data_IF_113136843645
#
_entry.id   IF_113136843645
#
_cell.length_a   1.000
_cell.length_b   1.000
_cell.length_c   1.000
_cell.angle_alpha   90.00
_cell.angle_beta   90.00
_cell.angle_gamma   90.00
#
_symmetry.space_group_name_H-M   'P 1'
#
loop_
_entity.id
_entity.type
_entity.pdbx_description
1 polymer ?
#
# COMPACT_ATOMS: atom_id res chain seq x y z
N UNK A 1 -15.68 -13.90 -23.64
CA UNK A 1 -16.06 -13.88 -22.17
C UNK A 1 -16.68 -12.51 -21.72
N UNK A 2 -18.02 -12.86 -21.17
CA UNK A 2 -17.97 -12.02 -21.37
C UNK A 2 -18.01 -10.74 -19.23
N UNK A 3 -18.23 -9.60 -19.58
CA UNK A 3 -17.50 -8.57 -18.64
C UNK A 3 -17.99 -9.16 -17.10
N UNK A 4 -18.94 -9.38 -16.93
CA UNK A 4 -19.54 -10.91 -15.55
C UNK A 4 -18.28 -11.95 -15.27
N UNK A 5 -18.27 -12.92 -16.72
CA UNK A 5 -17.38 -13.57 -16.03
C UNK A 5 -15.64 -13.13 -15.45
N UNK A 6 -15.62 -11.98 -16.36
CA UNK A 6 -13.96 -11.40 -15.83
C UNK A 6 -13.75 -10.99 -14.59
N UNK A 7 -14.99 -10.10 -14.27
CA UNK A 7 -14.95 -9.87 -12.73
C UNK A 7 -15.62 -11.13 -11.33
N UNK A 8 -15.99 -12.27 -11.66
CA UNK A 8 -16.26 -13.82 -11.26
C UNK A 8 -14.78 -13.92 -10.98
N UNK A 9 -14.02 -14.23 -11.89
CA UNK A 9 -12.59 -14.76 -12.33
C UNK A 9 -11.98 -13.85 -11.12
N UNK A 10 -11.82 -12.56 -11.19
CA UNK A 10 -10.98 -11.55 -10.47
C UNK A 10 -11.02 -11.86 -9.14
N UNK A 11 -12.71 -12.08 -8.88
CA UNK A 11 -12.93 -11.88 -7.38
C UNK A 11 -12.36 -13.36 -6.67
N UNK A 12 -12.62 -14.50 -7.30
CA UNK A 12 -11.68 -15.70 -7.27
C UNK A 12 -10.46 -16.04 -6.86
N UNK A 13 -9.82 -15.23 -7.83
CA UNK A 13 -8.26 -14.76 -7.84
C UNK A 13 -8.19 -14.36 -6.45
N UNK A 14 -8.61 -13.22 -6.35
CA UNK A 14 -8.73 -12.23 -4.92
C UNK A 14 -8.63 -13.22 -3.61
N UNK A 15 -9.64 -13.78 -3.68
CA UNK A 15 -9.91 -15.06 -2.73
C UNK A 15 -8.99 -15.74 -2.24
N UNK A 16 -8.35 -16.72 -3.31
CA UNK A 16 -7.86 -17.53 -3.44
C UNK A 16 -6.58 -17.18 -2.84
N UNK A 17 -5.82 -15.78 -3.61
CA UNK A 17 -4.45 -14.97 -2.97
C UNK A 17 -4.66 -15.00 -1.52
N UNK A 18 -5.73 -13.96 -1.08
CA UNK A 18 -6.07 -13.87 0.57
C UNK A 18 -6.06 -14.68 1.09
N UNK A 19 -6.56 -16.34 0.79
CA UNK A 19 -6.32 -17.31 1.65
C UNK A 19 -5.17 -17.95 1.56
N UNK A 20 -4.17 -18.49 0.05
CA UNK A 20 -2.99 -18.73 0.37
C UNK A 20 -2.17 -18.17 1.29
N UNK A 21 -2.46 -16.43 1.48
CA UNK A 21 -1.25 -15.77 2.27
C UNK A 21 -1.63 -16.15 4.10
N UNK A 22 -3.24 -16.41 4.10
CA UNK A 22 -3.48 -16.58 4.98
C UNK A 22 -2.59 -18.19 5.84
N UNK A 23 -2.74 -18.98 4.63
CA UNK A 23 -2.21 -20.45 5.16
C UNK A 23 -1.00 -20.38 5.04
N UNK A 24 0.15 -19.39 4.52
CA UNK A 24 1.22 -18.67 4.83
C UNK A 24 1.65 -18.70 5.87
N UNK A 25 0.74 -17.40 6.65
CA UNK A 25 1.55 -17.08 7.76
C UNK A 25 0.88 -17.63 9.14
N UNK A 26 -0.36 -18.55 8.90
CA UNK A 26 -0.61 -19.37 10.41
C UNK A 26 0.69 -20.27 10.26
N UNK A 27 0.95 -21.37 9.27
CA UNK A 27 1.74 -22.32 9.20
C UNK A 27 3.29 -21.48 9.34
N UNK A 28 4.05 -19.85 8.79
CA UNK A 28 5.15 -19.81 9.47
C UNK A 28 5.13 -19.49 10.88
N UNK A 29 4.21 -19.13 11.24
CA UNK A 29 4.12 -18.71 13.13
C UNK A 29 4.01 -20.29 13.72
N UNK A 30 3.57 -20.92 13.15
CA UNK A 30 3.79 -22.34 13.51
C UNK A 30 4.76 -22.83 13.67
N UNK A 31 5.76 -23.01 12.15
CA UNK A 31 7.27 -23.18 12.69
C UNK A 31 8.29 -22.41 13.31
N UNK A 32 7.94 -21.18 13.58
CA UNK A 32 8.49 -20.44 14.13
C UNK A 32 8.43 -20.62 15.24
N UNK A 33 6.97 -20.94 15.75
CA UNK A 33 7.40 -21.33 17.52
C UNK A 33 7.91 -22.82 17.47
N UNK A 34 7.97 -23.81 16.49
CA UNK A 34 8.83 -24.45 16.60
C UNK A 34 10.40 -24.58 16.50
N UNK A 35 11.00 -23.82 15.29
CA UNK A 35 12.16 -23.81 15.27
C UNK A 35 13.03 -22.49 16.03
N UNK A 36 12.30 -21.64 16.18
CA UNK A 36 12.56 -19.85 16.83
C UNK A 36 13.50 -19.67 15.67
N UNK A 37 12.99 -19.60 14.65
CA UNK A 37 13.46 -19.15 13.81
C UNK A 37 12.90 -17.56 13.48
N UNK A 38 13.49 -16.08 13.59
CA UNK A 38 13.48 -14.92 13.63
C UNK A 38 12.84 -14.47 12.02
N UNK A 39 12.93 -15.23 11.19
CA UNK A 39 13.52 -15.55 9.98
C UNK A 39 11.42 -15.51 9.45
N UNK A 40 11.62 -17.09 10.01
CA UNK A 40 9.87 -17.39 10.03
C UNK A 40 8.96 -16.60 10.54
N UNK A 41 9.31 -15.52 11.74
CA UNK A 41 8.29 -14.97 12.68
C UNK A 41 8.39 -13.74 11.85
N UNK A 42 9.47 -12.87 11.32
CA UNK A 42 8.99 -11.89 10.53
C UNK A 42 8.13 -12.40 9.13
N UNK A 43 8.55 -13.22 8.12
CA UNK A 43 7.44 -13.16 6.96
C UNK A 43 6.12 -13.51 7.27
N UNK A 44 5.83 -14.66 8.91
CA UNK A 44 4.71 -15.05 9.51
C UNK A 44 3.87 -13.95 9.95
N UNK A 45 4.55 -12.96 10.63
CA UNK A 45 3.87 -11.51 11.32
C UNK A 45 3.60 -10.65 10.21
N UNK A 46 4.43 -10.46 9.24
CA UNK A 46 3.99 -9.47 7.50
C UNK A 46 3.51 -10.44 7.00
N UNK A 47 3.13 -11.09 6.95
CA UNK A 47 1.98 -11.95 6.05
C UNK A 47 0.94 -11.53 6.58
N UNK A 48 0.54 -12.04 8.37
CA UNK A 48 -0.61 -12.06 8.84
C UNK A 48 -1.37 -10.73 8.90
N UNK A 49 -0.27 -9.56 9.03
CA UNK A 49 -0.91 -8.57 8.69
C UNK A 49 -1.45 -7.76 7.57
N UNK A 50 -0.40 -8.33 6.59
CA UNK A 50 -1.36 -8.41 4.88
C UNK A 50 -2.21 -9.01 4.97
N UNK A 51 -2.70 -10.04 5.41
CA UNK A 51 -4.01 -11.25 5.13
C UNK A 51 -5.03 -10.25 6.06
N UNK A 52 -4.96 -9.87 7.16
CA UNK A 52 -5.60 -9.25 8.09
C UNK A 52 -6.03 -8.07 7.49
N UNK A 53 -5.08 -7.34 6.80
CA UNK A 53 -5.38 -6.01 6.50
C UNK A 53 -6.39 -5.98 5.02
N UNK A 54 -6.62 -6.86 4.34
CA UNK A 54 -6.81 -7.05 2.69
C UNK A 54 -8.32 -7.92 3.35
N UNK A 55 -8.83 -8.49 4.27
CA UNK A 55 -9.90 -8.61 5.02
C UNK A 55 -10.85 -7.42 5.64
N UNK A 56 -10.19 -6.34 5.98
CA UNK A 56 -10.66 -5.38 6.35
C UNK A 56 -10.94 -4.38 5.34
N UNK A 57 -10.19 -4.15 4.62
CA UNK A 57 -9.81 -3.18 3.46
C UNK A 57 -11.58 -3.00 2.60
N UNK A 58 -11.86 -4.14 2.47
CA UNK A 58 -13.50 -4.39 2.03
C UNK A 58 -14.10 -3.51 2.81
N UNK A 59 -14.02 -3.46 4.35
CA UNK A 59 -14.90 -2.58 5.25
C UNK A 59 -14.87 -1.25 4.80
N UNK A 60 -13.61 -1.11 5.31
CA UNK A 60 -13.13 0.77 5.12
C UNK A 60 -13.22 1.16 3.30
N UNK A 61 -12.87 0.42 2.41
CA UNK A 61 -13.79 0.72 1.55
C UNK A 61 -14.93 0.66 1.04
N UNK A 62 -15.62 0.01 1.69
CA UNK A 62 -17.42 0.68 1.37
C UNK A 62 -17.63 1.72 2.41
N UNK A 63 -17.26 2.17 3.60
CA UNK A 63 -17.41 3.13 4.53
C UNK A 63 -17.20 4.28 4.15
N UNK A 64 -15.77 4.22 3.27
CA UNK A 64 -15.38 5.74 2.36
C UNK A 64 -16.22 5.76 1.11
N UNK A 65 -16.80 5.18 0.82
CA UNK A 65 -17.81 5.76 -0.35
C UNK A 65 -18.96 6.11 0.51
N UNK A 66 -19.41 6.46 1.80
CA UNK A 66 -20.50 6.83 2.34
C UNK A 66 -20.05 8.49 1.78
N UNK A 67 -21.85 8.49 1.46
CA UNK A 67 -21.51 10.33 0.99
C UNK A 67 -21.90 10.76 2.07
N UNK A 68 -21.36 12.18 1.41
CA UNK A 68 -21.64 13.14 2.92
C UNK A 68 -22.51 13.61 4.21
N UNK A 69 -22.10 13.76 4.92
CA UNK A 69 -22.96 13.52 6.21
C UNK A 69 -23.00 14.74 7.24
N UNK A 70 -23.99 14.91 8.09
CA UNK A 70 -23.47 15.62 9.59
C UNK A 70 -22.14 15.18 10.12
N UNK A 71 -21.85 13.65 10.14
CA UNK A 71 -20.65 13.53 10.56
C UNK A 71 -19.37 13.41 10.15
N UNK A 72 -19.76 13.36 8.52
CA UNK A 72 -18.25 13.58 7.80
C UNK A 72 -18.98 14.27 6.27
N UNK A 73 -18.92 15.80 6.83
CA UNK A 73 -19.03 16.97 5.59
C UNK A 73 -18.50 16.78 4.63
N UNK A 74 -17.21 16.78 4.54
CA UNK A 74 -16.54 16.10 3.23
C UNK A 74 -16.46 15.08 2.57
N UNK A 75 -17.25 14.12 3.00
CA UNK A 75 -17.45 12.44 2.65
C UNK A 75 -16.65 11.72 3.61
N UNK A 76 -16.51 10.19 3.92
CA UNK A 76 -15.83 9.58 4.91
C UNK A 76 -14.76 8.78 4.16
N UNK A 77 -14.07 9.52 2.66
CA UNK A 77 -12.66 9.13 2.40
C UNK A 77 -11.67 9.26 3.01
N UNK A 78 -11.54 10.03 3.90
CA UNK A 78 -10.16 9.90 4.66
C UNK A 78 -10.02 9.03 5.46
N UNK A 79 -10.67 7.74 5.73
CA UNK A 79 -11.11 6.98 6.42
C UNK A 79 -9.45 5.78 5.81
N UNK A 80 -9.63 5.90 4.35
CA UNK A 80 -8.85 4.91 3.44
C UNK A 80 -7.43 5.56 3.85
N UNK A 81 -6.78 6.35 3.81
CA UNK A 81 -5.61 6.86 4.09
C UNK A 81 -5.44 6.57 5.57
N UNK A 82 -6.22 6.80 6.54
CA UNK A 82 -5.71 6.46 8.08
C UNK A 82 -5.53 5.08 8.19
N UNK A 83 -6.19 3.68 7.41
CA UNK A 83 -6.15 2.46 7.24
C UNK A 83 -4.78 2.56 6.99
N UNK A 84 -4.82 3.13 5.98
CA UNK A 84 -3.13 2.53 5.23
C UNK A 84 -2.00 2.88 6.31
N UNK A 85 -2.09 4.16 6.72
CA UNK A 85 -1.04 4.65 7.77
C UNK A 85 -1.38 3.79 8.68
N UNK A 86 -1.72 3.37 9.66
CA UNK A 86 -1.94 2.37 10.54
C UNK A 86 -1.14 0.90 10.51
N UNK A 87 -2.04 0.52 9.25
CA UNK A 87 -1.60 -0.85 8.54
C UNK A 87 0.05 -0.64 7.98
N UNK A 88 0.52 0.70 8.23
CA UNK A 88 1.78 0.42 7.59
C UNK A 88 3.07 1.06 8.51
N UNK A 89 2.36 1.17 9.46
CA UNK A 89 3.23 1.93 11.25
C UNK A 89 3.42 0.07 11.34
N UNK A 90 2.14 -0.95 11.90
CA UNK A 90 2.04 -2.14 12.71
C UNK A 90 3.35 -2.55 11.56
N UNK A 91 3.49 -2.74 10.46
CA UNK A 91 4.46 -3.38 9.35
C UNK A 91 5.63 -2.85 9.73
N UNK A 92 6.02 -1.67 10.23
CA UNK A 92 7.22 -0.94 10.21
C UNK A 92 7.34 -1.28 11.14
N UNK A 93 6.99 -1.13 12.66
CA UNK A 93 6.96 -1.43 14.18
C UNK A 93 7.63 -3.73 13.84
N UNK A 94 6.89 -4.50 13.12
CA UNK A 94 7.16 -5.68 12.83
C UNK A 94 8.86 -5.53 12.39
N UNK A 95 8.82 -5.00 11.18
CA UNK A 95 10.27 -5.26 10.35
C UNK A 95 11.25 -4.40 11.53
N UNK A 96 10.72 -3.21 12.24
CA UNK A 96 12.45 -2.35 13.32
C UNK A 96 12.48 -3.49 14.13
N UNK A 97 11.09 -4.23 14.95
CA UNK A 97 11.63 -5.37 15.81
C UNK A 97 12.57 -6.36 15.73
N UNK A 98 11.58 -7.14 14.42
CA UNK A 98 13.34 -8.13 13.86
C UNK A 98 14.89 -7.51 13.45
N UNK A 99 14.68 -6.38 13.07
CA UNK A 99 15.99 -6.08 13.02
C UNK A 99 17.03 -5.87 14.43
N UNK A 100 15.85 -5.13 15.18
CA UNK A 100 16.87 -4.70 16.57
C UNK A 100 16.75 -6.25 17.66
N UNK A 101 15.93 -7.73 17.19
CA UNK A 101 16.22 -8.73 17.44
C UNK A 101 17.54 -9.38 17.10
N UNK A 102 17.62 -9.25 15.66
CA UNK A 102 18.23 -10.01 14.87
C UNK A 102 20.13 -9.35 15.20
N UNK A 103 19.86 -7.87 15.00
CA UNK A 103 20.97 -7.15 15.22
C UNK A 103 21.54 -7.50 16.99
N UNK A 104 20.83 -7.82 17.95
CA UNK A 104 20.96 -7.95 19.11
C UNK A 104 21.65 -9.44 19.35
N UNK A 105 21.38 -10.44 18.54
CA UNK A 105 21.72 -11.74 18.10
C UNK A 105 23.66 -11.84 17.67
N UNK A 106 23.18 -10.91 16.69
CA UNK A 106 24.79 -10.84 15.90
C UNK A 106 25.73 -10.01 16.75
N UNK A 107 25.17 -9.07 17.45
CA UNK A 107 26.51 -8.36 18.95
C UNK A 107 26.44 -9.71 19.86
N UNK A 108 25.35 -10.35 20.60
CA UNK A 108 25.68 -11.52 21.33
C UNK A 108 27.18 -12.51 21.02
N UNK A 109 26.73 -12.96 19.88
CA UNK A 109 28.13 -13.56 19.30
C UNK A 109 29.01 -12.96 19.39
N UNK A 110 29.37 -11.77 18.66
CA UNK A 110 30.59 -11.05 18.36
C UNK A 110 31.22 -11.23 19.50
N UNK A 111 30.19 -11.10 20.64
CA UNK A 111 30.95 -10.45 22.25
C UNK A 111 31.31 -12.10 22.93
N UNK A 112 31.61 -12.95 21.89
CA UNK A 112 31.58 -14.48 22.62
C UNK A 112 29.80 -15.38 23.57
N UNK A 113 29.02 -14.77 23.21
CA UNK A 113 28.16 -15.09 24.40
C UNK A 113 27.29 -16.22 23.12
N UNK A 114 26.47 -17.33 23.68
CA UNK A 114 25.43 -18.08 23.17
C UNK A 114 24.42 -17.50 21.97
N UNK A 115 24.44 -17.73 21.24
CA UNK A 115 22.79 -17.80 20.64
C UNK A 115 22.12 -19.18 19.98
N UNK A 116 21.06 -19.28 20.30
CA UNK A 116 19.97 -20.67 20.72
C UNK A 116 20.03 -21.03 19.05
N UNK A 117 20.14 -22.52 19.11
CA UNK A 117 20.34 -22.53 17.65
C UNK A 117 19.03 -22.51 17.36
N UNK A 118 18.63 -22.84 15.90
CA UNK A 118 17.68 -22.79 15.00
C UNK A 118 17.45 -23.90 14.81
N UNK A 119 16.17 -24.67 15.51
CA UNK A 119 15.81 -26.25 15.11
C UNK A 119 15.20 -26.13 13.21
N UNK A 120 16.43 -26.78 12.83
CA UNK A 120 15.88 -27.30 11.04
C UNK A 120 14.33 -28.62 10.78
N UNK A 121 14.37 -29.24 12.38
CA UNK A 121 13.09 -29.93 12.21
C UNK A 121 12.19 -29.59 11.44
N UNK A 122 11.71 -30.49 10.14
CA UNK A 122 10.54 -30.31 9.54
C UNK A 122 10.63 -28.66 8.55
N UNK A 123 11.72 -27.84 8.53
CA UNK A 123 11.63 -26.87 7.80
C UNK A 123 11.99 -27.08 6.70
N UNK A 124 12.64 -28.50 5.95
CA UNK A 124 12.83 -28.25 4.47
C UNK A 124 11.27 -28.73 4.00
N UNK A 125 10.52 -29.33 4.43
CA UNK A 125 8.70 -30.05 4.09
C UNK A 125 7.72 -28.03 3.88
N UNK A 126 8.45 -27.42 5.24
CA UNK A 126 7.87 -26.26 5.58
C UNK A 126 8.56 -25.18 3.72
N UNK A 127 9.51 -24.71 3.51
CA UNK A 127 10.02 -24.26 2.55
C UNK A 127 9.54 -24.71 1.27
N UNK A 128 9.58 -26.20 1.35
CA UNK A 128 9.53 -26.93 -0.09
C UNK A 128 8.18 -26.62 -0.51
N UNK A 129 6.73 -26.86 0.79
CA UNK A 129 5.59 -26.71 0.48
C UNK A 129 5.23 -24.85 0.32
N UNK A 130 5.92 -24.17 1.19
CA UNK A 130 5.51 -22.64 0.67
C UNK A 130 5.75 -21.77 -0.65
N UNK A 131 7.09 -22.67 -0.76
CA UNK A 131 7.79 -22.26 -2.49
C UNK A 131 6.33 -23.07 -3.64
N UNK A 132 5.61 -24.47 -3.42
CA UNK A 132 5.07 -24.89 -4.50
C UNK A 132 3.99 -23.96 -4.71
N UNK A 133 3.41 -23.35 -3.15
CA UNK A 133 1.83 -22.79 -2.96
C UNK A 133 2.10 -21.81 -3.77
N UNK A 134 2.99 -20.70 -3.60
CA UNK A 134 3.63 -19.63 -4.09
C UNK A 134 3.44 -19.38 -5.69
N UNK A 135 4.40 -20.20 -5.97
CA UNK A 135 4.66 -20.62 -7.49
C UNK A 135 3.07 -21.03 -8.24
N UNK A 136 2.13 -22.26 -7.01
CA UNK A 136 0.93 -22.05 -7.63
C UNK A 136 0.41 -21.11 -8.37
N UNK A 137 0.05 -19.61 -6.22
CA UNK A 137 -0.51 -18.54 -6.85
C UNK A 137 -0.21 -17.45 -7.78
N UNK A 138 1.11 -17.79 -7.87
CA UNK A 138 2.04 -17.16 -8.99
C UNK A 138 1.11 -17.36 -10.44
N UNK A 139 1.40 -18.56 -10.53
CA UNK A 139 0.55 -19.35 -11.95
C UNK A 139 -0.93 -18.46 -12.39
N UNK A 140 -1.72 -19.12 -10.76
CA UNK A 140 -3.32 -19.05 -10.93
C UNK A 140 -3.35 -17.24 -11.24
N UNK A 141 -2.67 -16.47 -10.35
CA UNK A 141 -3.07 -14.77 -10.80
C UNK A 141 -2.41 -14.47 -11.96
N UNK A 142 -1.33 -14.96 -12.54
CA UNK A 142 -0.99 -14.56 -13.48
C UNK A 142 -1.89 -14.51 -15.02
N UNK A 143 -2.49 -16.20 -14.96
CA UNK A 143 -3.95 -16.31 -15.61
C UNK A 143 -4.74 -16.05 -15.58
N UNK A 144 -5.60 -15.22 -14.23
CA UNK A 144 -6.59 -14.25 -14.24
C UNK A 144 -5.99 -13.06 -14.23
N UNK A 145 -4.85 -11.76 -14.18
CA UNK A 145 -4.37 -10.88 -14.53
C UNK A 145 -4.31 -11.04 -16.47
N UNK A 146 -3.89 -12.24 -17.24
CA UNK A 146 -3.80 -11.91 -18.23
C UNK A 146 -5.43 -12.09 -19.13
N UNK A 147 -6.00 -12.78 -18.39
CA UNK A 147 -7.35 -12.44 -18.97
C UNK A 147 -8.73 -11.57 -18.72
N UNK A 148 -7.89 -10.66 -17.75
CA UNK A 148 -8.35 -9.33 -17.35
C UNK A 148 -8.05 -8.20 -18.41
N UNK A 149 -7.46 -8.82 -19.50
CA UNK A 149 -6.49 -7.74 -20.37
C UNK A 149 -5.44 -7.06 -19.76
N UNK A 150 -4.70 -7.52 -18.76
CA UNK A 150 -3.73 -6.70 -18.25
C UNK A 150 -4.16 -5.36 -17.29
N UNK A 151 -5.33 -4.98 -17.24
CA UNK A 151 -5.63 -3.61 -16.67
C UNK A 151 -6.21 -3.58 -15.17
N UNK A 152 -5.66 -4.84 -14.67
CA UNK A 152 -6.01 -5.11 -13.10
C UNK A 152 -4.78 -4.57 -12.11
N UNK A 153 -4.86 -3.80 -11.66
CA UNK A 153 -3.19 -3.58 -11.35
C UNK A 153 -3.24 -3.92 -9.66
N UNK A 154 -4.05 -4.43 -8.90
CA UNK A 154 -4.56 -4.86 -7.87
C UNK A 154 -3.76 -6.38 -8.33
N UNK A 155 -4.26 -7.27 -9.67
CA UNK A 155 -3.95 -8.45 -9.80
C UNK A 155 -2.48 -8.55 -10.43
N UNK A 156 -1.94 -7.25 -10.47
CA UNK A 156 -0.46 -7.34 -10.86
C UNK A 156 0.12 -7.05 -9.93
N UNK A 157 -0.23 -6.63 -8.69
CA UNK A 157 0.61 -6.26 -7.42
C UNK A 157 0.57 -7.95 -7.03
N UNK A 158 -0.25 -8.50 -7.20
CA UNK A 158 -0.50 -9.48 -6.34
C UNK A 158 0.42 -10.52 -7.14
N UNK A 159 0.59 -10.78 -8.62
CA UNK A 159 1.57 -11.18 -9.04
C UNK A 159 2.49 -11.48 -9.05
N UNK A 160 3.01 -10.17 -8.72
CA UNK A 160 4.63 -9.84 -8.43
C UNK A 160 4.77 -10.18 -6.64
N UNK A 161 3.85 -10.30 -5.94
CA UNK A 161 4.12 -10.45 -4.46
C UNK A 161 4.20 -11.76 -4.22
N UNK A 162 3.72 -12.50 -4.86
CA UNK A 162 3.30 -14.46 -4.98
C UNK A 162 5.04 -14.81 -5.38
N UNK A 163 5.41 -14.25 -6.87
CA UNK A 163 6.49 -14.31 -7.13
C UNK A 163 7.80 -13.90 -6.53
N UNK A 164 7.53 -12.88 -5.79
CA UNK A 164 8.81 -12.48 -4.90
C UNK A 164 9.02 -13.59 -3.73
N UNK A 165 7.67 -13.69 -2.85
CA UNK A 165 7.16 -14.42 -1.73
C UNK A 165 8.08 -16.36 -1.36
N UNK A 166 7.95 -16.68 -3.40
CA UNK A 166 8.18 -17.87 -4.03
C UNK A 166 9.95 -17.83 -3.78
N UNK A 167 10.73 -16.29 -4.27
CA UNK A 167 11.85 -16.31 -3.79
C UNK A 167 12.47 -16.45 -3.17
N UNK A 168 12.09 -15.54 -1.79
CA UNK A 168 12.12 -15.33 -0.58
C UNK A 168 12.14 -16.55 0.15
N UNK A 169 11.18 -17.50 -0.08
CA UNK A 169 10.65 -18.77 0.93
C UNK A 169 12.16 -19.33 0.45
N UNK A 170 12.26 -19.40 -1.08
CA UNK A 170 13.44 -20.60 -1.78
C UNK A 170 14.71 -19.88 -1.06
N UNK A 171 15.26 -19.25 -0.68
CA UNK A 171 16.30 -18.09 -0.82
C UNK A 171 16.49 -18.32 0.75
N UNK A 172 15.54 -18.11 1.71
CA UNK A 172 15.51 -18.54 3.00
C UNK A 172 15.59 -19.95 3.65
N UNK A 173 14.77 -20.89 2.36
CA UNK A 173 15.13 -22.30 2.63
C UNK A 173 16.43 -23.02 2.29
N UNK A 174 16.99 -22.38 1.66
CA UNK A 174 18.88 -22.77 0.54
C UNK A 174 19.72 -22.05 2.00
N UNK A 175 19.38 -21.18 2.17
CA UNK A 175 20.47 -20.80 3.32
C UNK A 175 20.27 -21.46 4.64
N UNK A 176 19.13 -21.15 5.40
CA UNK A 176 18.79 -21.64 6.49
C UNK A 176 19.41 -23.47 6.84
N UNK A 177 18.40 -24.20 5.85
CA UNK A 177 19.09 -25.99 5.21
C UNK A 177 20.55 -26.06 5.03
N UNK A 178 21.21 -25.00 4.41
CA UNK A 178 22.55 -25.57 3.64
C UNK A 178 23.46 -24.73 4.95
N UNK A 179 22.94 -23.74 5.90
CA UNK A 179 24.05 -23.48 7.17
C UNK A 179 24.65 -24.16 7.87
N UNK A 180 24.29 -25.67 8.27
CA UNK A 180 25.12 -27.00 8.76
C UNK A 180 26.42 -27.48 7.66
N UNK A 181 26.09 -27.36 6.57
CA UNK A 181 27.28 -27.81 5.25
C UNK A 181 28.37 -26.48 5.65
N UNK A 182 28.17 -25.28 6.36
CA UNK A 182 29.09 -24.62 6.24
C UNK A 182 30.22 -24.35 7.71
N UNK A 183 29.85 -25.62 8.32
CA UNK A 183 30.51 -26.05 9.69
C UNK A 183 31.72 -26.31 9.79
N UNK A 184 32.46 -26.82 8.22
CA UNK A 184 33.61 -27.08 7.91
C UNK A 184 34.33 -25.70 6.98
N UNK A 185 34.13 -24.78 6.35
CA UNK A 185 34.63 -24.02 5.78
C UNK A 185 34.90 -22.73 6.80
N UNK A 186 35.61 -21.32 5.99
CA UNK A 186 35.62 -20.33 6.54
C UNK A 186 34.24 -19.53 6.97
N UNK A 187 33.02 -19.81 6.76
CA UNK A 187 32.07 -19.28 7.01
C UNK A 187 31.01 -20.18 8.60
N UNK A 188 32.08 -21.16 8.61
CA UNK A 188 31.76 -21.60 10.08
C UNK A 188 31.11 -21.00 11.76
N UNK A 189 31.58 -19.55 11.60
CA UNK A 189 31.64 -19.10 12.66
C UNK A 189 30.20 -18.09 12.47
N UNK A 190 30.18 -17.88 10.92
CA UNK A 190 28.41 -17.05 10.48
C UNK A 190 27.48 -18.34 11.18
N UNK A 191 27.19 -19.36 10.95
CA UNK A 191 25.88 -20.93 10.94
C UNK A 191 25.45 -20.10 12.24
N UNK A 192 25.81 -20.08 13.70
CA UNK A 192 25.24 -19.62 14.62
C UNK A 192 24.14 -18.49 14.57
N UNK A 193 24.80 -17.67 13.63
CA UNK A 193 23.56 -16.60 13.43
C UNK A 193 22.95 -16.48 12.06
N UNK A 194 23.40 -17.18 11.12
CA UNK A 194 22.50 -17.54 9.84
C UNK A 194 21.22 -16.96 9.78
N UNK A 195 20.09 -17.04 10.17
CA UNK A 195 19.09 -16.59 10.60
C UNK A 195 18.67 -15.27 10.88
N UNK A 196 19.70 -14.99 11.98
CA UNK A 196 19.45 -13.33 11.92
C UNK A 196 20.53 -12.79 10.98
N UNK A 197 21.30 -13.01 10.01
CA UNK A 197 22.02 -12.32 9.30
C UNK A 197 20.67 -12.66 7.99
N UNK A 198 20.04 -13.15 8.00
CA UNK A 198 18.57 -13.43 6.84
C UNK A 198 17.54 -12.29 7.32
N UNK A 199 17.43 -12.30 8.33
CA UNK A 199 16.67 -11.47 8.97
C UNK A 199 16.92 -9.92 8.61
N UNK A 200 18.21 -9.99 8.70
CA UNK A 200 18.82 -8.21 8.49
C UNK A 200 18.41 -7.84 7.28
N UNK A 201 18.89 -9.45 6.04
CA UNK A 201 18.71 -8.84 4.49
C UNK A 201 17.19 -8.88 3.98
N UNK A 202 16.63 -9.63 5.10
CA UNK A 202 14.82 -9.68 4.55
C UNK A 202 14.34 -8.03 4.77
N UNK A 203 14.89 -7.51 5.99
CA UNK A 203 14.08 -6.63 6.69
C UNK A 203 15.00 -4.96 5.55
N UNK A 204 15.82 -5.60 5.15
CA UNK A 204 16.80 -4.28 4.27
C UNK A 204 15.61 -4.63 3.02
N UNK A 205 15.20 -5.05 2.57
CA UNK A 205 14.67 -5.89 1.25
C UNK A 205 13.13 -5.33 1.16
N UNK A 206 12.65 -5.58 2.97
CA UNK A 206 11.07 -5.13 3.00
C UNK A 206 11.16 -3.59 3.38
N UNK A 207 12.12 -3.27 3.60
CA UNK A 207 11.76 -1.73 4.48
C UNK A 207 11.13 -0.70 3.60
N UNK A 208 12.32 -0.67 2.85
CA UNK A 208 11.53 0.58 1.70
C UNK A 208 10.23 0.90 0.97
N UNK A 209 9.58 -0.35 0.69
CA UNK A 209 8.32 -0.41 0.83
C UNK A 209 7.11 0.51 1.66
N UNK A 210 6.82 -0.34 2.90
CA UNK A 210 6.32 0.58 4.04
C UNK A 210 6.67 1.64 4.17
N UNK A 211 7.96 2.59 4.15
CA UNK A 211 8.45 3.54 4.12
C UNK A 211 8.14 4.57 2.91
N UNK A 212 8.06 4.04 1.90
CA UNK A 212 7.24 4.71 1.00
C UNK A 212 6.19 5.24 1.00
N UNK A 213 5.14 3.92 1.12
CA UNK A 213 3.64 3.96 1.59
C UNK A 213 3.54 4.98 2.91
N UNK A 214 4.04 4.98 3.93
CA UNK A 214 3.95 5.93 5.16
C UNK A 214 4.10 7.11 4.53
N UNK A 215 5.32 7.76 3.53
CA UNK A 215 5.39 9.17 3.31
C UNK A 215 3.85 9.64 2.68
N UNK A 216 3.28 9.00 1.81
CA UNK A 216 2.27 8.98 0.87
C UNK A 216 0.88 8.85 1.58
N UNK A 217 0.62 7.76 2.52
CA UNK A 217 -0.59 8.11 3.77
C UNK A 217 -0.49 9.25 4.75
N UNK A 218 0.59 9.79 5.08
CA UNK A 218 1.14 10.79 5.93
C UNK A 218 0.36 12.14 5.60
N UNK A 219 1.02 12.12 3.92
CA UNK A 219 0.30 13.36 2.90
C UNK A 219 -1.20 13.67 3.27
N UNK A 220 -1.66 12.08 2.38
CA UNK A 220 -2.92 12.01 2.07
C UNK A 220 -3.76 12.42 3.85
N UNK A 221 -3.19 11.85 4.78
CA UNK A 221 -3.58 12.09 6.00
C UNK A 221 -4.02 13.93 6.75
N UNK A 222 -2.75 14.30 6.01
CA UNK A 222 -2.28 16.06 6.65
C UNK A 222 -3.12 16.84 6.03
N UNK A 223 -4.04 16.06 4.46
CA UNK A 223 -4.27 17.15 3.59
C UNK A 223 -3.67 18.00 2.72
N UNK A 224 -2.14 17.57 2.41
CA UNK A 224 -1.16 17.95 1.83
C UNK A 224 -1.48 18.27 0.26
N UNK A 225 -1.28 19.31 -0.44
CA UNK A 225 -1.42 19.59 -1.48
C UNK A 225 -0.15 18.30 -2.76
N UNK A 226 0.39 18.28 -2.03
CA UNK A 226 1.51 16.79 -2.28
C UNK A 226 1.18 15.59 -2.76
N UNK A 227 -0.35 15.31 -2.11
CA UNK A 227 -1.05 14.26 -2.31
C UNK A 227 -1.28 14.21 -4.03
N UNK A 228 -1.67 15.25 -4.50
CA UNK A 228 -1.86 15.52 -5.87
C UNK A 228 -0.33 15.86 -7.03
N UNK A 229 -0.32 14.79 -7.73
CA UNK A 229 0.91 14.90 -8.41
C UNK A 229 1.37 16.26 -9.57
N UNK A 230 2.27 17.09 -9.10
CA UNK A 230 1.97 18.37 -10.03
C UNK A 230 1.81 18.20 -11.60
N UNK A 231 2.34 17.00 -12.72
CA UNK A 231 1.61 16.82 -13.71
C UNK A 231 0.08 16.77 -13.86
N UNK A 232 -0.57 15.77 -12.92
CA UNK A 232 -2.09 15.76 -12.56
C UNK A 232 -2.54 17.20 -12.22
N UNK A 233 -2.00 17.74 -11.45
CA UNK A 233 -2.57 19.16 -10.95
C UNK A 233 -2.56 20.55 -12.08
N UNK A 234 -1.88 20.41 -13.08
CA UNK A 234 -1.39 21.08 -14.00
C UNK A 234 -2.31 20.70 -15.04
N UNK A 235 -2.74 19.21 -15.53
CA UNK A 235 -4.07 18.92 -16.25
C UNK A 235 -5.04 19.15 -15.93
N UNK A 236 -5.48 19.04 -14.50
CA UNK A 236 -6.59 19.60 -13.98
C UNK A 236 -6.94 21.18 -14.11
N UNK A 237 -5.74 22.32 -14.06
CA UNK A 237 -5.87 23.28 -14.62
C UNK A 237 -6.40 23.64 -15.71
N UNK A 238 -5.62 22.89 -16.85
CA UNK A 238 -5.82 23.31 -18.31
C UNK A 238 -7.33 22.89 -18.69
N UNK A 239 -7.62 21.91 -17.78
CA UNK A 239 -9.19 21.46 -18.21
C UNK A 239 -10.11 22.34 -17.61
N UNK A 240 -10.15 22.94 -16.47
CA UNK A 240 -11.01 23.74 -16.01
C UNK A 240 -10.86 25.38 -16.67
N UNK A 241 -10.52 25.72 -16.73
CA UNK A 241 -9.53 26.98 -17.44
C UNK A 241 -10.76 27.12 -18.26
N UNK A 242 -11.07 26.39 -19.68
CA UNK A 242 -12.39 26.52 -20.88
C UNK A 242 -13.91 26.91 -20.31
N UNK A 243 -13.97 26.25 -19.28
CA UNK A 243 -15.17 26.06 -18.30
C UNK A 243 -15.15 27.50 -18.04
N UNK A 244 -14.45 27.84 -17.05
CA UNK A 244 -14.12 29.13 -16.23
C UNK A 244 -14.59 30.35 -17.03
N UNK A 245 -13.97 30.08 -18.86
CA UNK A 245 -14.24 31.36 -19.03
C UNK A 245 -15.47 31.28 -20.02
N UNK A 246 -16.14 30.35 -20.10
CA UNK A 246 -17.12 30.28 -20.69
C UNK A 246 -18.44 31.12 -19.19
N UNK A 247 -18.23 31.12 -18.15
CA UNK A 247 -18.67 31.54 -16.83
C UNK A 247 -18.31 32.92 -16.52
N UNK A 248 -17.29 33.63 -17.14
CA UNK A 248 -17.09 35.00 -17.26
C UNK A 248 -16.27 35.06 -16.15
N UNK A 249 -15.73 33.94 -15.50
CA UNK A 249 -14.75 33.89 -14.39
C UNK A 249 -13.00 33.36 -14.95
N UNK A 250 -11.96 34.51 -13.99
CA UNK A 250 -10.75 33.39 -14.19
C UNK A 250 -10.64 33.19 -13.21
N UNK A 251 -9.19 32.25 -13.28
CA UNK A 251 -8.71 31.21 -12.18
C UNK A 251 -7.80 31.98 -11.63
N UNK A 252 -7.53 32.35 -10.24
CA UNK A 252 -6.72 32.77 -9.01
C UNK A 252 -6.30 31.60 -8.88
N UNK A 253 -7.03 30.00 -8.75
CA UNK A 253 -5.80 28.97 -7.90
C UNK A 253 -7.17 27.75 -7.84
N UNK A 254 -6.23 26.81 -8.26
CA UNK A 254 -6.97 24.92 -8.46
C UNK A 254 -5.98 24.46 -6.80
N UNK A 255 -6.50 24.75 -5.45
CA UNK A 255 -6.44 23.54 -4.59
C UNK A 255 -6.58 22.51 -4.55
N UNK A 256 -6.25 21.24 -4.44
CA UNK A 256 -6.25 20.05 -5.15
C UNK A 256 -5.64 19.11 -3.47
N UNK A 257 -6.41 18.46 -3.09
CA UNK A 257 -6.16 17.26 -1.87
C UNK A 257 -6.78 15.81 -2.33
N UNK A 258 -5.78 15.17 -2.63
CA UNK A 258 -6.28 13.51 -2.13
C UNK A 258 -6.51 13.36 -1.19
N UNK A 259 -7.77 12.40 -0.74
CA UNK A 259 -8.32 12.02 0.41
C UNK A 259 -8.31 10.21 -0.17
N UNK A 260 -7.74 9.84 -0.06
CA UNK A 260 -8.08 8.27 -0.50
C UNK A 260 -8.19 8.26 -1.85
N UNK A 261 -9.86 7.75 -2.42
CA UNK A 261 -10.19 7.10 -3.66
C UNK A 261 -11.34 8.51 -4.13
N UNK A 262 -11.01 9.60 -3.07
CA UNK A 262 -11.50 10.62 -3.60
C UNK A 262 -10.61 12.52 -3.47
N UNK A 263 -10.81 13.16 -4.65
CA UNK A 263 -10.00 14.46 -4.44
C UNK A 263 -11.25 15.19 -4.07
N UNK A 264 -10.69 16.33 -3.12
CA UNK A 264 -11.28 17.96 -2.59
C UNK A 264 -10.41 18.47 -3.80
N UNK A 265 -11.44 18.94 -4.07
CA UNK A 265 -10.61 20.48 -5.30
C UNK A 265 -11.71 21.72 -4.89
N UNK A 266 -10.85 22.88 -4.39
CA UNK A 266 -11.14 24.16 -4.38
C UNK A 266 -10.76 25.06 -5.13
N UNK A 267 -11.46 25.65 -5.62
CA UNK A 267 -11.36 26.42 -6.89
C UNK A 267 -11.83 27.78 -6.91
N UNK A 268 -10.62 28.43 -6.55
CA UNK A 268 -10.79 30.51 -6.11
C UNK A 268 -10.76 30.84 -7.84
N UNK A 269 -11.67 32.08 -8.12
CA UNK A 269 -11.70 32.24 -9.02
C UNK A 269 -12.46 33.59 -9.07
N UNK A 270 -12.16 34.53 -10.07
CA UNK A 270 -12.67 36.31 -9.94
C UNK A 270 -13.52 36.18 -10.68
N UNK A 271 -14.70 36.40 -10.58
CA UNK A 271 -15.95 36.75 -11.71
C UNK A 271 -15.73 37.99 -12.19
N UNK A 272 -16.07 38.13 -13.54
CA UNK A 272 -16.40 39.27 -13.81
C UNK A 272 -17.33 39.83 -13.58
N UNK A 273 -17.58 40.27 -12.70
CA UNK A 273 -18.65 41.45 -11.91
C UNK A 273 -19.74 40.41 -11.30
N UNK A 274 -21.13 41.05 -10.68
CA UNK A 274 -22.03 40.09 -9.81
C UNK A 274 -22.27 38.42 -10.40
N UNK A 275 -21.98 37.66 -9.73
CA UNK A 275 -22.45 36.13 -9.44
C UNK A 275 -23.75 36.05 -9.05
N UNK A 276 -24.55 34.96 -9.25
CA UNK A 276 -25.57 34.95 -8.80
C UNK A 276 -25.55 33.13 -8.02
N UNK A 277 -26.12 32.97 -6.96
CA UNK A 277 -26.03 31.70 -6.55
C UNK A 277 -26.42 30.36 -7.82
N UNK A 278 -27.16 30.70 -8.43
CA UNK A 278 -27.54 29.48 -9.49
C UNK A 278 -26.70 29.23 -10.57
N UNK A 279 -25.84 30.57 -10.77
CA UNK A 279 -24.72 30.69 -11.39
C UNK A 279 -23.61 30.06 -11.28
N UNK A 280 -23.19 30.45 -10.19
CA UNK A 280 -22.37 29.46 -8.69
C UNK A 280 -22.92 28.40 -9.03
N UNK A 281 -23.48 27.77 -8.45
CA UNK A 281 -23.77 26.31 -8.50
C UNK A 281 -23.66 25.78 -10.04
N UNK A 282 -24.02 26.42 -10.95
CA UNK A 282 -23.61 25.64 -12.51
C UNK A 282 -22.05 25.62 -12.85
N UNK A 283 -21.50 26.61 -12.44
CA UNK A 283 -20.47 26.81 -12.69
C UNK A 283 -19.72 25.52 -12.03
N UNK A 284 -19.91 25.50 -10.32
CA UNK A 284 -19.50 24.20 -10.15
C UNK A 284 -19.89 23.29 -10.21
N UNK A 285 -20.82 22.83 -10.95
CA UNK A 285 -21.28 21.16 -11.28
C UNK A 285 -20.23 21.34 -12.53
N UNK A 286 -19.96 22.08 -13.61
CA UNK A 286 -18.95 21.90 -14.98
C UNK A 286 -17.69 21.71 -14.03
N UNK A 287 -17.14 22.53 -13.26
CA UNK A 287 -15.75 22.34 -12.91
C UNK A 287 -15.97 20.81 -12.44
N UNK A 288 -16.80 20.50 -11.29
CA UNK A 288 -16.85 18.82 -10.84
C UNK A 288 -16.75 18.28 -12.27
N UNK A 289 -17.28 18.47 -13.14
CA UNK A 289 -17.72 16.93 -14.52
C UNK A 289 -15.98 16.92 -14.88
N UNK A 290 -15.54 17.69 -15.37
CA UNK A 290 -14.35 18.28 -15.92
C UNK A 290 -13.05 17.43 -15.57
N UNK A 291 -13.27 18.07 -14.03
CA UNK A 291 -12.16 17.26 -12.94
C UNK A 291 -12.53 15.72 -13.01
N UNK A 292 -13.72 15.32 -12.86
CA UNK A 292 -14.03 13.78 -12.77
C UNK A 292 -13.22 13.06 -13.89
N UNK A 293 -13.62 13.86 -15.36
CA UNK A 293 -13.41 13.72 -16.83
C UNK A 293 -11.61 13.03 -16.59
N UNK A 294 -11.02 14.00 -16.16
CA UNK A 294 -9.06 14.04 -16.26
C UNK A 294 -8.99 13.09 -15.11
N UNK A 295 -9.24 13.33 -13.63
CA UNK A 295 -9.11 12.33 -12.57
C UNK A 295 -9.44 10.87 -12.74
N UNK A 296 -10.54 10.81 -13.22
CA UNK A 296 -11.37 9.27 -13.48
C UNK A 296 -11.41 8.85 -12.06
N UNK A 297 -12.04 9.72 -11.02
CA UNK A 297 -11.78 9.26 -9.85
C UNK A 297 -12.90 10.38 -9.37
N UNK A 298 -13.90 10.18 -8.35
CA UNK A 298 -14.96 10.73 -7.36
C UNK A 298 -13.97 12.19 -6.95
N UNK A 299 -14.68 13.32 -7.64
CA UNK A 299 -14.19 15.00 -6.86
C UNK A 299 -15.34 15.53 -6.20
N UNK A 300 -14.62 15.80 -4.96
CA UNK A 300 -15.85 16.82 -4.10
C UNK A 300 -15.39 18.31 -4.75
N UNK A 301 -15.95 19.48 -5.52
CA UNK A 301 -15.53 20.56 -6.00
C UNK A 301 -15.88 21.51 -4.72
N UNK A 302 -15.37 22.07 -4.47
CA UNK A 302 -16.00 23.81 -4.40
C UNK A 302 -15.87 24.88 -5.01
N UNK A 303 -16.40 26.15 -5.11
CA UNK A 303 -15.89 27.20 -5.84
C UNK A 303 -16.29 28.61 -5.07
N UNK A 304 -15.19 28.97 -5.13
CA UNK A 304 -14.82 30.12 -4.20
C UNK A 304 -14.87 31.30 -5.12
N UNK A 305 -15.81 31.99 -4.85
CA UNK A 305 -15.10 33.59 -5.69
C UNK A 305 -14.44 34.84 -4.54
N UNK A 306 -13.51 34.99 -5.29
CA UNK A 306 -12.22 35.94 -4.83
C UNK A 306 -11.26 36.73 -5.57
N UNK A 307 -10.85 37.78 -5.37
CA UNK A 307 -10.36 38.90 -5.87
C UNK A 307 -8.73 38.44 -5.45
N UNK A 308 -8.65 37.89 -4.22
CA UNK A 308 -7.44 37.46 -3.46
C UNK A 308 -7.13 36.22 -3.31
N UNK A 309 -5.94 36.29 -3.79
CA UNK A 309 -5.05 34.85 -4.00
C UNK A 309 -5.02 34.38 -2.46
N UNK A 310 -5.41 32.65 -2.13
CA UNK A 310 -5.78 32.08 -1.45
C UNK A 310 -4.43 31.99 -0.52
N UNK A 311 -2.99 32.31 -0.85
CA UNK A 311 -1.39 31.68 -0.55
C UNK A 311 -1.07 33.48 -0.37
N UNK A 312 -1.70 34.47 -0.42
CA UNK A 312 -0.92 35.57 -0.54
C UNK A 312 -1.08 36.10 1.07
N UNK A 313 0.15 35.89 1.96
CA UNK A 313 -0.08 36.14 3.57
C UNK A 313 -0.48 37.50 3.51
N UNK A 314 -2.18 37.65 4.42
CA UNK A 314 -2.36 39.15 4.91
C UNK A 314 -1.65 39.65 5.78
N UNK A 315 -0.12 39.03 6.22
CA UNK A 315 0.56 39.81 7.27
C UNK A 315 1.07 41.38 7.11
N UNK A 316 -0.47 41.74 7.26
CA UNK A 316 0.06 43.41 7.50
C UNK A 316 -0.66 43.81 9.11
#
# INVERSE_FOLDING_TARGET
MTQSDQHSAEARALGLGTLGNSIGAASALVFFLRSGSDALMLDGLYTAVMAGASLIAGRVTRAARQPRSRAYPFGASGQEPLYVLFRTLVLLGIILFAMVSAAGKVLSHLQGGSVPPVRLDGLGWYFSAMVLLNLWLWKVLSRAWSSSGGNSDILRGMVISARFDALISAGTGLALLGSPRLQGTVLAPLVPIADALLVLGLSMVLLPEPLGVLKGAVAEAAGSGESVADPLQSQCQQAVVPVLNQHNCTLIELAMIRLGRSVTAVTYVEPVGAITAKQLDALRMNVEAELIAVLQSPVLCEVIPTAIHPYTDTAG
#
